data_IF_385075654010
#
_entry.id   IF_385075654010
#
_cell.length_a   1.000
_cell.length_b   1.000
_cell.length_c   1.000
_cell.angle_alpha   90.00
_cell.angle_beta   90.00
_cell.angle_gamma   90.00
#
_symmetry.space_group_name_H-M   'P 1'
#
loop_
_entity.id
_entity.type
_entity.pdbx_description
1 polymer ?
#
# COMPACT_ATOMS: atom_id res chain seq x y z
N UNK A 1 -5.51 13.02 0.86
CA UNK A 1 -5.11 11.87 0.03
C UNK A 1 -5.61 11.86 -1.13
N UNK A 2 -4.60 11.30 -2.28
CA UNK A 2 -5.39 11.16 -3.32
C UNK A 2 -4.78 10.27 -4.02
N UNK A 3 -5.65 9.42 -4.24
CA UNK A 3 -5.56 7.76 -4.35
C UNK A 3 -5.89 7.53 -6.09
N UNK A 4 -5.04 6.93 -6.88
CA UNK A 4 -5.36 6.48 -8.12
C UNK A 4 -4.96 4.81 -8.28
N UNK A 5 -6.40 4.49 -9.34
CA UNK A 5 -6.21 3.05 -9.69
C UNK A 5 -4.76 2.86 -10.21
N UNK A 6 -4.39 1.76 -10.39
CA UNK A 6 -2.97 2.04 -11.15
C UNK A 6 -2.90 -0.55 -11.84
N UNK A 7 -2.50 -0.44 -12.24
CA UNK A 7 -2.27 -2.06 -13.07
C UNK A 7 -0.65 -2.13 -13.22
N UNK A 8 -1.07 -3.38 -14.00
CA UNK A 8 0.73 -4.35 -14.42
C UNK A 8 1.74 -3.32 -15.24
N UNK A 9 0.66 -1.98 -15.90
CA UNK A 9 1.68 -1.20 -16.84
C UNK A 9 2.26 0.05 -15.69
N UNK A 10 1.50 0.13 -14.10
CA UNK A 10 2.18 1.34 -13.74
C UNK A 10 4.07 1.40 -13.95
N UNK A 11 4.34 0.49 -13.49
CA UNK A 11 5.96 0.08 -13.07
C UNK A 11 6.30 0.05 -15.04
N UNK A 12 7.11 0.77 -15.21
CA UNK A 12 7.97 0.94 -16.83
C UNK A 12 9.56 0.16 -16.63
N UNK A 13 10.00 0.04 -15.24
CA UNK A 13 11.53 -0.32 -15.04
C UNK A 13 11.25 -1.66 -14.07
N UNK A 14 11.67 -2.75 -14.03
CA UNK A 14 11.87 -3.35 -13.00
C UNK A 14 11.84 -3.16 -11.65
N UNK A 15 11.19 -3.83 -10.35
CA UNK A 15 10.60 -4.96 -10.48
C UNK A 15 9.26 -4.46 -11.25
N UNK A 16 8.20 -5.60 -11.99
CA UNK A 16 7.07 -4.84 -12.72
C UNK A 16 6.01 -5.83 -11.56
N UNK A 17 5.06 -4.96 -11.32
CA UNK A 17 3.79 -5.40 -10.54
C UNK A 17 2.92 -6.46 -11.61
N UNK A 18 2.95 -7.89 -11.11
CA UNK A 18 2.76 -9.19 -11.53
C UNK A 18 1.12 -8.40 -12.32
N UNK A 19 0.92 -9.10 -12.90
CA UNK A 19 -0.71 -8.86 -13.83
C UNK A 19 -1.43 -10.02 -13.16
N UNK A 20 -1.29 -11.27 -12.23
CA UNK A 20 -1.94 -11.90 -11.86
C UNK A 20 -2.39 -11.28 -10.03
N UNK A 21 -1.82 -10.40 -9.51
CA UNK A 21 -2.11 -9.70 -8.08
C UNK A 21 -3.23 -8.20 -8.89
N UNK A 22 -3.87 -8.21 -10.08
CA UNK A 22 -4.39 -7.52 -10.10
C UNK A 22 -4.58 -5.95 -9.81
N UNK A 23 -5.79 -5.05 -9.92
CA UNK A 23 -5.30 -3.48 -9.68
C UNK A 23 -5.18 -3.62 -8.35
N UNK A 24 -4.40 -1.84 -8.31
CA UNK A 24 -3.77 -1.68 -6.73
C UNK A 24 -4.33 -0.43 -6.84
N UNK A 25 -4.85 0.61 -5.72
CA UNK A 25 -5.07 1.52 -5.42
C UNK A 25 -3.54 2.10 -4.84
N UNK A 26 -2.90 3.17 -5.79
CA UNK A 26 -1.43 3.91 -4.83
C UNK A 26 -2.12 5.43 -4.51
N UNK A 27 -1.81 5.32 -2.96
CA UNK A 27 -2.08 6.27 -1.93
C UNK A 27 -0.76 7.77 -1.96
N UNK A 28 -0.65 8.00 -2.81
CA UNK A 28 0.64 9.14 -2.89
C UNK A 28 -0.07 10.33 -2.10
N UNK A 29 0.27 10.45 -0.69
CA UNK A 29 0.64 11.67 0.09
C UNK A 29 1.39 11.51 1.53
N UNK A 30 2.90 12.12 0.66
CA UNK A 30 2.73 13.49 2.16
C UNK A 30 3.27 14.83 1.43
N UNK A 31 2.90 15.74 2.02
CA UNK A 31 3.33 17.36 1.33
C UNK A 31 4.92 16.81 1.54
N UNK A 32 5.55 15.91 1.64
CA UNK A 32 7.42 15.35 1.51
C UNK A 32 8.16 14.18 1.12
N UNK A 33 6.69 13.51 0.45
CA UNK A 33 7.18 12.25 0.10
C UNK A 33 7.63 11.23 0.74
N UNK A 34 7.37 11.17 2.18
CA UNK A 34 7.95 10.67 3.91
C UNK A 34 7.22 9.34 3.41
N UNK A 35 5.97 9.35 3.13
CA UNK A 35 5.87 7.44 2.75
C UNK A 35 5.28 7.01 1.48
N UNK A 36 4.79 5.81 1.16
CA UNK A 36 4.04 5.61 0.27
C UNK A 36 3.08 4.58 0.59
N UNK A 37 2.29 4.36 -0.39
CA UNK A 37 0.52 3.28 0.40
C UNK A 37 0.36 2.34 -0.73
N UNK A 38 0.78 1.07 -0.43
CA UNK A 38 -0.38 0.18 -1.66
C UNK A 38 -1.64 0.01 -1.43
N UNK A 39 -2.60 0.05 -1.45
CA UNK A 39 -3.98 -0.55 -1.17
C UNK A 39 -4.51 -1.78 -2.32
N UNK A 40 -4.68 -2.45 -1.37
CA UNK A 40 -5.73 -3.81 -2.57
C UNK A 40 -6.78 -4.02 -1.90
N UNK A 41 -7.72 -4.17 -3.23
CA UNK A 41 -9.57 -4.19 -3.16
C UNK A 41 -10.01 -5.08 -3.97
N UNK A 42 -9.98 -6.49 -3.63
CA UNK A 42 -10.35 -7.17 -3.98
C UNK A 42 -11.67 -8.38 -3.48
N UNK A 43 -11.98 -9.18 -4.40
CA UNK A 43 -13.31 -10.12 -4.00
C UNK A 43 -12.75 -10.96 -1.83
N UNK A 44 -11.38 -11.10 -2.25
CA UNK A 44 -11.05 -11.92 -0.82
C UNK A 44 -9.59 -10.89 -0.25
N UNK A 45 -9.33 -9.90 -0.72
CA UNK A 45 -8.20 -9.01 -0.19
C UNK A 45 -8.66 -7.77 -0.05
N UNK A 46 -8.52 -6.95 1.63
CA UNK A 46 -8.61 -5.64 1.49
C UNK A 46 -7.81 -5.19 2.64
N UNK A 47 -6.73 -4.61 2.35
CA UNK A 47 -5.77 -4.43 2.84
C UNK A 47 -5.13 -3.16 2.61
N UNK A 48 -4.24 -2.42 3.41
CA UNK A 48 -3.44 -1.06 3.21
C UNK A 48 -1.55 -1.67 3.83
N UNK A 49 -1.03 -1.25 3.12
CA UNK A 49 0.66 -1.35 3.59
C UNK A 49 1.02 0.19 3.20
N UNK A 50 2.01 0.38 3.87
CA UNK A 50 2.35 1.41 4.00
C UNK A 50 3.82 1.43 4.50
N UNK A 51 4.26 2.24 3.75
CA UNK A 51 5.93 2.29 3.97
C UNK A 51 6.64 3.57 3.97
N UNK A 52 7.14 3.63 5.07
CA UNK A 52 7.98 5.23 5.00
C UNK A 52 9.36 5.36 5.26
N UNK A 53 9.74 6.38 4.11
CA UNK A 53 11.59 6.42 4.60
C UNK A 53 12.16 6.45 5.61
N UNK A 54 11.38 6.48 7.32
CA UNK A 54 12.10 5.99 7.71
C UNK A 54 12.11 4.61 8.74
N UNK A 55 11.96 3.51 7.56
CA UNK A 55 12.09 2.15 7.58
C UNK A 55 10.99 1.80 8.06
N UNK A 56 9.85 2.82 8.65
CA UNK A 56 8.91 1.97 9.58
C UNK A 56 7.75 1.31 8.40
N UNK A 57 7.17 0.11 8.84
CA UNK A 57 5.91 -0.41 7.83
C UNK A 57 5.00 -0.42 8.78
N UNK A 58 3.84 -0.31 7.82
CA UNK A 58 2.81 -0.05 8.64
C UNK A 58 1.17 -1.38 7.83
N UNK A 59 1.13 -2.18 8.35
CA UNK A 59 -0.15 -3.16 7.40
C UNK A 59 -1.96 -3.04 8.37
N UNK A 60 -2.50 -2.75 7.67
CA UNK A 60 -3.74 -2.46 8.06
C UNK A 60 -4.51 -3.76 7.37
N UNK A 61 -5.13 -4.54 8.00
CA UNK A 61 -6.23 -5.31 7.53
C UNK A 61 -8.11 -4.71 7.71
N UNK A 62 -8.15 -3.83 6.39
CA UNK A 62 -9.34 -3.21 6.25
C UNK A 62 -11.08 -3.77 6.26
N UNK A 63 -11.18 -5.08 6.31
CA UNK A 63 -12.11 -5.44 7.28
C UNK A 63 -12.15 -5.89 8.18
N UNK A 64 -10.82 -5.86 8.95
CA UNK A 64 -10.76 -5.80 10.73
C UNK A 64 -11.25 -4.49 11.18
N UNK A 65 -10.49 -3.62 10.87
CA UNK A 65 -9.70 -2.24 11.66
C UNK A 65 -10.19 -1.11 10.36
N UNK A 66 -11.35 -0.78 9.78
CA UNK A 66 -11.78 0.27 8.86
C UNK A 66 -10.98 1.69 9.23
N UNK A 67 -10.84 1.75 10.14
CA UNK A 67 -10.72 3.07 10.63
C UNK A 67 -8.70 3.19 11.14
N UNK A 68 -7.98 1.90 10.80
CA UNK A 68 -6.72 1.86 10.91
C UNK A 68 -6.39 2.59 12.26
N UNK A 69 -6.83 2.31 12.63
CA UNK A 69 -6.63 2.55 14.61
C UNK A 69 -5.13 1.29 15.08
N UNK A 70 -5.65 0.35 14.75
CA UNK A 70 -4.44 -0.59 14.72
C UNK A 70 -3.82 -1.34 14.03
N UNK A 71 -2.40 -1.46 13.99
CA UNK A 71 -1.22 -1.65 13.21
C UNK A 71 -1.46 -3.29 13.56
N UNK A 72 -1.84 -4.15 12.46
CA UNK A 72 -1.85 -5.66 12.22
C UNK A 72 -0.33 -6.38 12.42
N UNK A 73 0.89 -5.27 12.16
CA UNK A 73 2.23 -5.88 11.47
C UNK A 73 3.11 -4.25 11.21
N UNK A 74 4.20 -4.49 12.42
CA UNK A 74 4.95 -3.35 12.20
C UNK A 74 6.42 -3.88 12.57
N UNK A 75 7.23 -3.39 11.49
CA UNK A 75 8.70 -3.58 11.43
C UNK A 75 9.57 -2.43 10.94
N UNK A 76 10.73 -2.14 11.61
CA UNK A 76 12.02 -1.69 10.99
C UNK A 76 12.72 -2.40 9.99
N UNK A 77 12.85 -1.97 9.21
CA UNK A 77 14.41 -3.02 8.61
C UNK A 77 15.88 -2.47 9.28
N UNK A 78 16.28 -4.00 9.90
CA UNK A 78 17.78 -2.99 10.66
C UNK A 78 18.95 -3.72 9.44
#
# INVERSE_FOLDING_TARGET
MNCFSHGYNHWRTPPLWPSDYGEFCFCQNSNNNTYWCLRTLNSTHNFLYCEFVTEFISYYNLNEDPFQVHVVFFSYYN
#
